data_IF_350151446810
#
_entry.id   IF_350151446810
#
_cell.length_a   1.000
_cell.length_b   1.000
_cell.length_c   1.000
_cell.angle_alpha   90.00
_cell.angle_beta   90.00
_cell.angle_gamma   90.00
#
_symmetry.space_group_name_H-M   'P 1'
#
loop_
_entity.id
_entity.type
_entity.pdbx_description
1 polymer ?
#
# COMPACT_ATOMS: atom_id res chain seq x y z
N UNK A 1 10.70 -5.41 7.95
CA UNK A 1 9.55 -4.34 7.13
C UNK A 1 10.74 -3.24 6.12
N UNK A 2 10.40 -2.79 5.40
CA UNK A 2 10.98 -1.90 4.48
C UNK A 2 10.27 -0.36 4.38
N UNK A 3 10.87 0.23 5.42
CA UNK A 3 10.07 1.79 4.65
C UNK A 3 10.14 2.31 3.48
N UNK A 4 8.96 2.67 3.58
CA UNK A 4 9.22 2.93 2.21
C UNK A 4 8.58 4.49 1.87
N UNK A 5 7.88 4.86 3.10
CA UNK A 5 7.55 6.50 3.07
C UNK A 5 8.38 7.19 3.62
N UNK A 6 8.77 8.25 3.71
CA UNK A 6 9.76 9.10 4.71
C UNK A 6 8.85 10.16 5.31
N UNK A 7 9.00 10.85 7.04
CA UNK A 7 8.37 11.42 7.23
C UNK A 7 7.48 12.62 6.10
N UNK A 8 8.05 13.58 6.01
CA UNK A 8 7.77 14.86 4.99
C UNK A 8 6.35 14.02 4.14
N UNK A 9 5.59 14.93 4.16
CA UNK A 9 4.33 14.17 3.34
C UNK A 9 3.35 15.57 3.73
N UNK A 10 2.66 16.01 2.44
CA UNK A 10 1.77 16.97 2.08
C UNK A 10 0.02 16.21 1.98
N UNK A 11 -0.39 16.10 2.79
CA UNK A 11 -1.41 15.46 2.85
C UNK A 11 -2.95 16.26 2.93
N UNK A 12 -4.07 16.13 1.83
CA UNK A 12 -5.55 16.78 2.26
C UNK A 12 -5.80 15.61 2.86
N UNK A 13 -6.67 15.56 3.78
CA UNK A 13 -7.79 14.21 4.12
C UNK A 13 -8.58 14.55 3.11
N UNK A 14 -9.54 15.24 2.32
CA UNK A 14 -10.54 14.73 0.99
C UNK A 14 -9.91 14.49 0.29
N UNK A 15 -8.37 14.07 0.04
CA UNK A 15 -7.63 13.19 -1.06
C UNK A 15 -7.11 11.93 -0.51
N UNK A 16 -7.79 11.70 0.75
CA UNK A 16 -7.38 9.93 1.06
C UNK A 16 -9.18 9.12 1.11
N UNK A 17 -8.84 7.98 0.29
CA UNK A 17 -9.81 7.48 0.07
C UNK A 17 -9.42 6.05 0.76
N UNK A 18 -10.62 4.82 1.51
CA UNK A 18 -10.56 3.57 2.22
C UNK A 18 -10.64 3.02 1.26
N UNK A 19 -9.82 1.41 0.50
CA UNK A 19 -9.77 0.67 0.02
C UNK A 19 -9.66 -1.03 1.06
N UNK A 20 -9.65 -1.99 0.92
CA UNK A 20 -9.70 -3.18 1.50
C UNK A 20 -8.58 -4.23 1.32
N UNK A 21 -7.21 -4.23 1.76
CA UNK A 21 -6.63 -5.37 1.36
C UNK A 21 -6.70 -6.93 1.83
N UNK A 22 -7.60 -7.39 1.33
CA UNK A 22 -8.53 -8.52 1.74
C UNK A 22 -7.30 -9.96 0.88
N UNK A 23 -6.63 -9.69 0.57
CA UNK A 23 -5.81 -11.04 -0.41
C UNK A 23 -4.34 -11.26 0.56
N UNK A 24 -3.87 -12.27 1.01
CA UNK A 24 -2.97 -13.14 1.46
C UNK A 24 -1.85 -12.38 0.86
N UNK A 25 -1.68 -12.37 -0.40
CA UNK A 25 -0.23 -12.31 -0.97
C UNK A 25 -0.50 -10.65 -0.67
N UNK A 26 -1.44 -9.58 -0.64
CA UNK A 26 -0.89 -8.15 -0.17
C UNK A 26 -0.27 -7.89 1.46
N UNK A 27 -0.79 -9.22 2.24
CA UNK A 27 -0.65 -8.33 3.38
C UNK A 27 0.63 -8.83 4.09
N UNK A 28 1.40 -8.17 4.84
CA UNK A 28 2.71 -8.50 4.88
C UNK A 28 2.72 -9.48 6.35
N UNK A 29 3.54 -10.32 5.70
CA UNK A 29 3.71 -11.40 6.52
C UNK A 29 5.26 -12.12 6.92
N UNK A 30 5.50 -11.85 8.09
CA UNK A 30 7.28 -11.36 8.36
C UNK A 30 7.83 -12.91 8.30
N UNK A 31 6.91 -13.45 8.16
CA UNK A 31 7.64 -15.09 8.14
C UNK A 31 8.08 -15.37 6.59
N UNK A 32 7.17 -15.13 5.50
CA UNK A 32 7.70 -14.89 4.25
C UNK A 32 7.65 -13.78 3.44
N UNK A 33 8.30 -12.73 3.90
CA UNK A 33 8.62 -11.72 3.33
C UNK A 33 8.34 -11.12 1.81
N UNK A 34 7.06 -11.42 1.40
CA UNK A 34 6.84 -11.23 -0.35
C UNK A 34 5.68 -10.40 0.60
N UNK A 35 4.99 -10.52 1.33
CA UNK A 35 3.95 -9.40 0.91
C UNK A 35 3.54 -7.72 0.60
N UNK A 36 3.09 -7.27 0.24
CA UNK A 36 2.80 -5.95 -0.20
C UNK A 36 2.12 -4.70 1.04
N UNK A 37 2.24 -5.39 2.01
CA UNK A 37 1.78 -4.63 3.20
C UNK A 37 2.03 -3.42 3.57
N UNK A 38 3.95 -2.77 3.01
CA UNK A 38 4.02 -1.93 3.83
C UNK A 38 3.18 -0.37 3.40
N UNK A 39 3.73 0.94 4.03
CA UNK A 39 3.08 1.95 3.31
C UNK A 39 3.99 2.32 2.72
N UNK A 40 2.96 3.47 1.96
CA UNK A 40 3.85 3.95 0.53
C UNK A 40 4.19 2.52 -0.75
N UNK A 41 3.15 1.89 -0.50
CA UNK A 41 3.42 0.72 -1.58
C UNK A 41 1.84 1.65 -2.39
N UNK A 42 2.47 1.55 -3.93
CA UNK A 42 1.19 1.88 -5.10
C UNK A 42 0.01 1.29 -5.08
N UNK A 43 -1.20 1.09 -5.33
CA UNK A 43 -2.03 0.79 -5.49
C UNK A 43 -2.85 0.89 -6.61
N UNK A 44 -3.58 -0.08 -6.92
CA UNK A 44 -4.39 -0.09 -8.03
C UNK A 44 -6.07 -0.98 -7.31
N UNK A 45 -7.18 -0.69 -8.15
CA UNK A 45 -8.43 -1.14 -7.56
C UNK A 45 -8.14 -2.65 -8.23
N UNK A 46 -8.58 -4.02 -7.75
CA UNK A 46 -8.45 -5.19 -8.41
C UNK A 46 -10.05 -6.12 -8.25
N UNK A 47 -10.19 -6.94 -9.16
CA UNK A 47 -11.95 -7.79 -8.79
C UNK A 47 -12.01 -7.89 -7.89
N UNK A 48 -12.75 -8.10 -7.44
CA UNK A 48 -13.15 -8.89 -6.16
C UNK A 48 -14.40 -8.00 -5.75
N UNK A 49 -15.24 -9.10 -4.67
CA UNK A 49 -16.28 -8.90 -3.88
C UNK A 49 -15.97 -8.90 -2.33
N UNK A 50 -16.44 -7.96 -1.63
CA UNK A 50 -16.61 -8.20 -0.17
C UNK A 50 -17.72 -8.89 0.22
N UNK A 51 -18.70 -9.74 -0.88
CA UNK A 51 -19.50 -10.67 -0.30
C UNK A 51 -18.77 -11.88 0.27
N UNK A 52 -17.30 -11.95 0.37
CA UNK A 52 -16.66 -13.07 0.53
C UNK A 52 -16.42 -12.22 1.97
N UNK A 53 -16.53 -12.68 2.95
CA UNK A 53 -15.79 -12.50 3.98
C UNK A 53 -14.01 -12.57 4.11
N UNK A 54 -13.57 -11.84 4.42
CA UNK A 54 -12.25 -11.83 4.32
C UNK A 54 -11.43 -12.81 5.16
N UNK A 55 -12.23 -13.31 6.34
CA UNK A 55 -12.05 -14.29 7.20
C UNK A 55 -12.37 -15.36 6.21
N UNK A 56 -11.06 -16.13 5.66
CA UNK A 56 -11.20 -17.76 5.53
C UNK A 56 -11.73 -18.72 6.54
N UNK A 57 -13.18 -19.12 6.85
CA UNK A 57 -13.07 -20.10 7.44
C UNK A 57 -13.29 -20.93 6.23
N UNK A 58 -12.27 -21.77 6.21
CA UNK A 58 -11.98 -23.49 5.43
C UNK A 58 -13.05 -23.88 5.12
N UNK A 59 -13.53 -23.77 3.61
CA UNK A 59 -14.40 -24.48 3.25
C UNK A 59 -15.54 -25.11 3.44
N UNK A 60 -16.27 -24.17 4.46
CA UNK A 60 -17.21 -24.28 4.99
C UNK A 60 -18.29 -23.33 3.78
N UNK A 61 -19.01 -24.06 3.20
CA UNK A 61 -20.42 -23.82 2.07
C UNK A 61 -21.22 -22.82 2.80
N UNK A 62 -21.03 -22.44 4.46
CA UNK A 62 -21.73 -21.90 4.88
C UNK A 62 -21.39 -19.84 4.91
N UNK A 63 -20.26 -19.94 4.67
CA UNK A 63 -19.47 -18.39 4.58
C UNK A 63 -19.60 -18.39 3.18
N UNK A 64 -19.74 -17.16 2.55
CA UNK A 64 -19.59 -16.79 1.13
C UNK A 64 -20.43 -17.50 -0.01
N UNK A 65 -21.47 -18.28 0.47
CA UNK A 65 -22.76 -18.14 -0.47
C UNK A 65 -23.64 -16.66 -0.33
N UNK A 66 -24.03 -16.83 -1.59
CA UNK A 66 -24.66 -15.21 -2.24
C UNK A 66 -25.75 -15.53 -1.48
N UNK A 67 -26.45 -16.47 -0.93
CA UNK A 67 -28.06 -16.62 0.10
C UNK A 67 -27.46 -16.51 1.48
N UNK A 68 -26.82 -16.06 2.29
CA UNK A 68 -26.42 -15.86 3.50
C UNK A 68 -26.82 -14.40 3.66
N UNK A 69 -28.01 -14.35 4.31
CA UNK A 69 -27.90 -13.00 5.09
C UNK A 69 -27.54 -12.66 6.52
N UNK A 70 -26.01 -12.40 6.48
CA UNK A 70 -25.62 -11.90 7.68
C UNK A 70 -26.34 -10.43 7.85
N UNK A 71 -26.36 -10.30 9.29
CA UNK A 71 -26.81 -8.99 9.83
C UNK A 71 -26.00 -7.86 9.04
N UNK A 72 -26.60 -7.06 7.89
CA UNK A 72 -25.90 -5.83 7.58
C UNK A 72 -25.38 -6.09 5.91
N UNK A 73 -25.90 -7.47 5.53
CA UNK A 73 -25.37 -7.97 3.96
C UNK A 73 -26.07 -6.92 3.22
N UNK A 74 -27.30 -6.59 3.41
CA UNK A 74 -27.78 -5.71 2.51
C UNK A 74 -27.27 -4.25 2.14
N UNK A 75 -26.92 -3.57 3.73
CA UNK A 75 -25.87 -2.45 3.74
C UNK A 75 -24.53 -2.84 3.32
N UNK A 76 -24.22 -3.45 2.95
CA UNK A 76 -22.61 -3.09 2.48
C UNK A 76 -22.95 -3.31 0.87
N UNK A 77 -22.30 -1.89 -0.02
CA UNK A 77 -22.25 -2.61 -1.75
C UNK A 77 -21.38 -3.48 -1.78
N UNK A 78 -22.26 -4.33 -2.61
CA UNK A 78 -21.36 -5.38 -3.16
C UNK A 78 -20.09 -5.17 -3.89
N UNK A 79 -19.57 -3.77 -4.60
CA UNK A 79 -18.52 -3.26 -4.84
C UNK A 79 -17.36 -2.89 -3.65
N UNK A 80 -16.55 -3.84 -4.34
CA UNK A 80 -15.51 -3.17 -3.10
C UNK A 80 -13.94 -2.40 -3.74
N UNK A 81 -13.91 -1.85 -2.92
CA UNK A 81 -11.87 -1.07 -3.44
C UNK A 81 -11.60 -2.13 -2.99
N UNK A 82 -11.62 -3.42 -3.61
CA UNK A 82 -10.26 -4.31 -2.87
C UNK A 82 -8.98 -3.67 -3.78
N UNK A 83 -8.29 -3.57 -2.94
CA UNK A 83 -6.39 -3.19 -3.08
C UNK A 83 -5.92 -4.48 -4.23
N UNK A 84 -4.91 -4.16 -4.19
CA UNK A 84 -3.88 -4.51 -4.93
C UNK A 84 -2.54 -4.21 -5.56
N UNK A 85 -1.38 -4.40 -5.67
CA UNK A 85 -0.26 -3.48 -5.98
C UNK A 85 0.36 -2.98 -7.49
N UNK A 86 0.12 -2.04 -7.62
CA UNK A 86 -0.23 -1.49 -9.07
C UNK A 86 1.41 -2.15 -9.98
N UNK A 87 1.09 -1.79 -11.30
CA UNK A 87 2.66 -2.32 -11.78
C UNK A 87 2.21 -1.96 -13.51
N UNK A 88 3.37 -1.94 -14.21
CA UNK A 88 3.62 -1.82 -15.13
C UNK A 88 1.78 -1.99 -16.15
N UNK A 89 1.65 -0.66 -17.10
CA UNK A 89 0.31 -1.22 -17.65
C UNK A 89 -1.00 -0.86 -16.77
N UNK A 90 -0.72 -0.47 -15.66
CA UNK A 90 -2.31 -0.51 -14.50
C UNK A 90 -2.04 0.69 -14.20
N UNK A 91 -3.77 1.09 -14.16
CA UNK A 91 -4.18 2.75 -13.47
C UNK A 91 -4.32 2.75 -11.90
N UNK A 92 -2.76 3.16 -11.52
CA UNK A 92 -3.04 3.53 -10.15
C UNK A 92 -4.09 4.54 -9.39
N UNK A 93 -4.35 4.02 -8.23
CA UNK A 93 -5.29 4.55 -7.90
C UNK A 93 -4.83 5.47 -6.17
N UNK A 94 -3.71 5.10 -6.01
CA UNK A 94 -3.28 6.42 -4.83
C UNK A 94 -2.19 5.19 -4.38
N UNK A 95 -1.38 5.55 -3.27
CA UNK A 95 -0.38 5.25 -2.18
C UNK A 95 -1.06 4.81 -1.04
N UNK A 96 -0.58 3.39 -0.09
CA UNK A 96 -1.16 3.62 0.86
C UNK A 96 -0.58 4.47 1.68
N UNK A 97 -1.15 4.69 3.16
CA UNK A 97 -0.45 5.28 4.30
C UNK A 97 -0.31 4.57 4.96
N UNK A 98 -0.93 3.41 5.59
CA UNK A 98 -0.34 2.65 6.90
C UNK A 98 0.10 1.33 6.73
N UNK A 99 0.54 0.82 6.94
CA UNK A 99 1.08 -1.02 6.72
C UNK A 99 -0.11 -1.72 7.35
N UNK A 100 -0.32 -2.63 6.13
CA UNK A 100 -1.16 -4.25 6.84
C UNK A 100 0.08 -5.18 6.97
N UNK A 101 -0.61 -6.11 7.88
CA UNK A 101 0.38 -6.89 9.05
C UNK A 101 -0.75 -7.88 8.84
N UNK A 102 -0.45 -9.29 9.01
CA UNK A 102 -1.23 -10.54 9.69
C UNK A 102 -0.29 -11.01 10.75
N UNK A 103 1.59 -10.64 10.82
CA UNK A 103 1.82 -11.67 11.65
C UNK A 103 2.92 -10.14 12.16
N UNK A 104 3.59 -10.74 13.18
CA UNK A 104 4.34 -9.94 13.75
C UNK A 104 6.46 -10.63 13.70
N UNK A 105 7.36 -9.65 13.71
CA UNK A 105 8.73 -10.39 13.67
C UNK A 105 8.80 -11.71 13.92
N UNK A 106 8.21 -11.95 15.29
CA UNK A 106 8.35 -13.20 15.90
C UNK A 106 7.55 -14.78 15.44
N UNK A 107 7.06 -14.18 14.37
CA UNK A 107 5.75 -15.18 13.41
C UNK A 107 4.67 -15.48 14.62
N UNK A 108 4.08 -14.42 14.89
CA UNK A 108 2.82 -14.29 16.13
C UNK A 108 2.02 -13.49 15.54
N UNK A 109 0.35 -14.13 15.54
CA UNK A 109 -0.67 -13.63 15.29
C UNK A 109 -0.87 -11.97 15.77
N UNK A 110 -0.74 -10.79 14.95
CA UNK A 110 -1.49 -9.63 15.91
C UNK A 110 -2.48 -9.56 16.03
N UNK A 111 -3.75 -10.16 15.59
CA UNK A 111 -4.89 -10.36 16.39
C UNK A 111 -4.95 -10.60 17.42
N UNK A 112 -4.22 -11.14 18.10
CA UNK A 112 -4.01 -11.77 19.45
C UNK A 112 -3.66 -10.74 20.30
N UNK A 113 -2.49 -9.64 19.61
CA UNK A 113 -1.64 -8.20 20.36
C UNK A 113 -2.08 -7.41 20.04
N UNK A 114 -3.23 -6.84 20.13
CA UNK A 114 -3.96 -5.01 19.82
C UNK A 114 -3.19 -4.27 19.81
N UNK A 115 -2.03 -4.28 21.25
CA UNK A 115 -1.57 -3.23 22.04
C UNK A 115 -0.62 -2.93 20.47
N UNK A 116 0.13 -4.25 20.13
CA UNK A 116 1.28 -4.26 19.06
C UNK A 116 0.85 -3.66 17.95
N UNK A 117 -0.53 -3.98 17.80
CA UNK A 117 -1.49 -3.18 16.69
C UNK A 117 -1.29 -1.93 16.74
N UNK A 118 -1.49 -1.02 17.91
CA UNK A 118 -1.96 -0.15 18.22
C UNK A 118 -0.63 0.94 18.10
N UNK A 119 0.37 0.68 18.68
CA UNK A 119 1.82 0.89 19.12
C UNK A 119 2.46 1.34 17.84
N UNK A 120 2.35 0.49 16.72
CA UNK A 120 2.54 0.50 15.32
C UNK A 120 2.29 1.04 14.51
N UNK A 121 0.91 1.59 14.85
CA UNK A 121 -0.71 1.88 13.37
C UNK A 121 -0.78 1.12 12.64
N UNK A 122 -0.84 -0.49 12.82
CA UNK A 122 -0.59 -1.28 11.77
C UNK A 122 -2.04 -1.64 11.77
N UNK A 123 -2.38 -1.54 10.26
CA UNK A 123 -4.05 -2.38 10.01
C UNK A 123 -3.81 -4.37 9.86
N UNK A 124 -4.72 -4.43 10.37
CA UNK A 124 -5.05 -5.91 9.85
C UNK A 124 -5.46 -6.02 8.98
N UNK A 125 -5.77 -7.69 8.36
CA UNK A 125 -6.34 -8.09 7.01
C UNK A 125 -7.46 -7.65 7.16
N UNK A 126 -8.21 -6.90 5.82
CA UNK A 126 -9.98 -7.28 6.15
C UNK A 126 -10.17 -5.47 6.67
N UNK A 127 -8.83 -4.99 7.31
CA UNK A 127 -9.69 -3.44 7.69
C UNK A 127 -9.37 -2.42 6.57
N UNK A 128 -9.63 -1.42 6.86
CA UNK A 128 -10.02 -0.22 5.96
C UNK A 128 -8.62 0.22 6.15
N UNK A 129 -8.08 0.24 4.87
CA UNK A 129 -6.38 0.58 4.46
C UNK A 129 -6.66 2.18 3.80
N UNK A 130 -6.34 3.33 4.32
CA UNK A 130 -6.26 5.09 3.79
C UNK A 130 -5.50 5.05 2.79
N UNK A 131 -5.62 5.30 1.36
CA UNK A 131 -5.15 5.62 0.31
C UNK A 131 -5.07 7.00 0.21
N UNK A 132 -3.91 7.37 -0.18
CA UNK A 132 -3.96 8.80 -1.32
C UNK A 132 -3.85 8.68 -2.11
N UNK A 133 -5.01 9.11 -3.12
CA UNK A 133 -4.90 9.82 -4.24
C UNK A 133 -4.38 10.83 -5.17
N UNK A 134 -4.21 11.72 -4.56
CA UNK A 134 -3.23 12.88 -4.51
C UNK A 134 -2.53 13.57 -3.52
N UNK A 135 -1.32 13.97 -3.85
CA UNK A 135 -1.06 14.70 -2.75
C UNK A 135 0.89 14.38 -2.75
N UNK A 136 1.40 15.40 -1.76
CA UNK A 136 3.01 15.00 -2.08
C UNK A 136 3.70 14.31 -1.07
N UNK A 137 4.48 13.40 -1.23
CA UNK A 137 5.02 12.41 -0.61
C UNK A 137 6.70 12.22 -0.90
N UNK A 138 7.22 11.93 0.47
CA UNK A 138 9.01 11.26 0.06
C UNK A 138 9.24 9.96 0.32
N UNK A 139 9.31 9.94 -1.46
CA UNK A 139 9.27 8.37 -1.08
C UNK A 139 11.23 8.06 -0.59
N UNK A 140 11.23 6.43 0.55
CA UNK A 140 12.56 6.21 0.31
C UNK A 140 12.73 4.85 -0.98
N UNK A 141 13.95 4.66 -0.61
CA UNK A 141 14.62 3.84 -1.97
C UNK A 141 13.88 2.46 -1.58
N UNK A 142 13.18 2.15 -0.44
CA UNK A 142 12.40 0.63 -1.36
C UNK A 142 11.01 0.74 -1.67
N UNK A 143 10.97 2.18 -1.99
CA UNK A 143 9.69 2.32 -2.75
C UNK A 143 9.56 2.92 -4.42
N UNK A 144 11.26 3.01 -4.45
CA UNK A 144 11.92 3.48 -5.90
C UNK A 144 12.32 2.20 -6.75
N UNK A 145 12.09 1.93 -8.15
CA UNK A 145 12.97 1.25 -8.98
C UNK A 145 13.50 2.08 -10.16
N UNK A 146 14.67 1.88 -9.99
CA UNK A 146 15.80 2.74 -10.82
C UNK A 146 16.20 4.11 -9.82
N UNK A 147 16.70 4.67 -10.74
CA UNK A 147 16.83 6.16 -10.47
C UNK A 147 15.87 7.42 -10.96
N UNK A 148 15.84 8.47 -9.93
CA UNK A 148 14.86 9.20 -10.12
C UNK A 148 15.22 10.52 -10.47
N UNK A 149 15.48 11.60 -11.12
CA UNK A 149 15.59 12.72 -11.86
C UNK A 149 14.46 13.63 -11.22
N UNK A 150 14.89 15.19 -10.94
CA UNK A 150 14.54 16.16 -10.49
C UNK A 150 13.78 16.53 -11.90
N UNK A 151 12.36 16.64 -11.82
CA UNK A 151 11.31 17.58 -12.96
C UNK A 151 10.94 16.34 -13.82
N UNK A 152 11.67 14.74 -13.60
CA UNK A 152 11.01 13.70 -14.43
C UNK A 152 9.67 13.69 -13.86
N UNK A 153 8.68 12.43 -15.06
CA UNK A 153 7.21 11.89 -14.16
C UNK A 153 7.25 10.80 -13.76
N UNK A 154 6.27 10.46 -13.12
CA UNK A 154 6.66 9.33 -12.48
C UNK A 154 5.39 8.32 -12.71
N UNK A 155 5.58 7.20 -13.19
CA UNK A 155 5.03 6.17 -13.13
C UNK A 155 4.76 4.85 -12.60
N UNK A 156 4.22 3.52 -12.44
CA UNK A 156 3.96 2.38 -11.83
C UNK A 156 5.50 1.75 -12.72
N UNK A 157 6.20 0.92 -11.33
CA UNK A 157 7.13 0.57 -12.06
C UNK A 157 6.86 -1.21 -12.82
N UNK A 158 7.96 -1.68 -13.10
CA UNK A 158 7.68 -3.28 -13.69
C UNK A 158 7.37 -4.00 -12.22
N UNK A 159 8.19 -3.48 -11.14
CA UNK A 159 8.49 -3.93 -9.85
C UNK A 159 7.00 -3.71 -9.25
N UNK A 160 5.61 -4.66 -9.02
CA UNK A 160 4.58 -4.21 -8.55
C UNK A 160 4.88 -3.41 -6.91
N UNK A 161 3.87 -2.38 -7.10
CA UNK A 161 3.75 -1.25 -5.88
C UNK A 161 5.05 -0.59 -5.79
N UNK A 162 6.03 -0.68 -6.38
CA UNK A 162 6.97 0.67 -7.08
C UNK A 162 6.42 1.71 -7.66
N UNK A 163 7.36 2.88 -7.54
CA UNK A 163 7.58 4.07 -8.73
C UNK A 163 9.24 4.15 -9.67
N UNK A 164 8.10 4.26 -10.68
CA UNK A 164 9.61 4.56 -11.64
C UNK A 164 9.71 5.71 -12.75
N UNK A 165 10.62 6.10 -12.64
CA UNK A 165 10.73 7.24 -13.40
C UNK A 165 10.10 6.98 -14.85
N UNK A 166 9.90 8.58 -15.76
CA UNK A 166 9.18 8.05 -17.13
C UNK A 166 9.89 9.45 -17.65
N UNK A 167 9.19 9.92 -18.86
CA UNK A 167 9.36 11.08 -19.92
C UNK A 167 7.98 11.78 -19.56
N UNK A 168 8.27 13.50 -19.32
CA UNK A 168 7.22 13.65 -19.31
C UNK A 168 5.89 13.67 -19.76
N UNK A 169 5.49 13.38 -21.20
CA UNK A 169 5.03 12.89 -21.93
C UNK A 169 4.13 11.32 -21.88
N UNK A 170 4.57 10.39 -21.12
CA UNK A 170 4.31 8.76 -21.05
C UNK A 170 2.74 9.17 -20.77
N UNK A 171 1.79 8.24 -21.61
CA UNK A 171 0.56 8.31 -21.18
C UNK A 171 0.72 7.66 -19.40
N UNK A 172 1.64 6.83 -19.20
CA UNK A 172 1.14 6.04 -17.63
C UNK A 172 1.51 6.98 -16.80
N UNK A 173 1.78 8.52 -17.25
CA UNK A 173 2.49 9.35 -15.77
C UNK A 173 1.67 9.44 -15.00
N UNK A 174 1.21 9.99 -13.80
CA UNK A 174 0.59 10.03 -12.61
C UNK A 174 1.01 11.53 -11.77
N UNK A 175 2.49 11.73 -11.66
CA UNK A 175 2.95 12.80 -10.91
C UNK A 175 4.13 12.99 -11.77
N UNK A 176 5.23 13.61 -10.67
CA UNK A 176 6.60 14.31 -11.15
C UNK A 176 7.02 14.24 -9.59
N UNK A 177 8.93 14.22 -10.10
CA UNK A 177 9.88 14.65 -8.78
C UNK A 177 9.95 15.90 -9.03
N UNK A 178 9.58 16.08 -7.80
CA UNK A 178 9.85 17.47 -7.30
C UNK A 178 11.24 17.98 -6.63
N UNK A 179 11.65 16.73 -5.66
CA UNK A 179 13.28 16.64 -5.21
C UNK A 179 13.85 15.15 -5.19
N UNK A 180 15.06 15.07 -5.12
CA UNK A 180 15.91 13.85 -4.82
C UNK A 180 16.95 13.96 -4.04
N UNK A 181 17.68 13.59 -3.29
CA UNK A 181 18.73 13.41 -2.12
C UNK A 181 19.14 12.29 -1.88
N UNK A 182 20.19 12.27 -1.08
CA UNK A 182 21.06 11.21 -0.56
C UNK A 182 20.83 11.26 0.72
N UNK A 183 20.60 10.02 1.55
CA UNK A 183 20.53 10.21 3.00
C UNK A 183 21.47 9.02 2.87
N UNK A 184 22.52 9.77 4.02
CA UNK A 184 23.62 8.56 4.74
C UNK A 184 23.11 7.59 5.45
N UNK A 185 23.70 6.29 6.10
CA UNK A 185 23.69 5.84 7.23
C UNK A 185 24.26 6.49 8.37
N UNK A 186 23.54 6.44 9.50
CA UNK A 186 23.70 6.99 10.71
C UNK A 186 24.28 6.05 11.30
N UNK A 187 25.60 5.84 11.34
CA UNK A 187 26.67 4.60 12.58
C UNK A 187 25.99 3.63 11.79
N UNK A 188 26.21 2.35 13.09
CA UNK A 188 26.29 0.85 12.65
C UNK A 188 24.73 0.67 12.15
N UNK A 189 24.01 1.00 12.50
CA UNK A 189 22.06 0.62 12.19
C UNK A 189 21.97 0.86 11.01
N UNK A 190 21.75 0.32 9.94
CA UNK A 190 20.98 0.44 8.76
C UNK A 190 19.04 0.91 9.08
N UNK A 191 19.10 2.07 9.38
CA UNK A 191 17.87 2.51 9.49
C UNK A 191 16.69 1.89 8.06
N UNK A 192 16.84 1.87 7.63
CA UNK A 192 16.07 1.47 6.34
C UNK A 192 15.87 2.86 5.53
N UNK A 193 16.06 3.83 5.87
CA UNK A 193 16.32 5.29 4.84
C UNK A 193 17.37 5.43 4.84
N UNK A 194 18.63 4.57 4.55
CA UNK A 194 19.85 5.02 4.38
C UNK A 194 19.81 4.74 2.74
N UNK A 195 20.07 5.82 2.08
CA UNK A 195 19.99 5.90 0.25
C UNK A 195 19.55 6.94 -0.47
N UNK A 196 18.96 6.44 -1.82
CA UNK A 196 18.82 7.54 -3.09
C UNK A 196 16.67 8.14 -2.34
N UNK A 197 16.35 9.07 -1.68
CA UNK A 197 15.32 9.61 -1.84
C UNK A 197 14.57 10.31 -2.61
N UNK A 198 13.40 10.48 -3.01
CA UNK A 198 12.56 11.56 -3.83
C UNK A 198 11.54 11.71 -3.67
N UNK A 199 11.42 13.38 -3.42
CA UNK A 199 9.59 13.87 -3.24
C UNK A 199 9.26 13.80 -4.13
N UNK A 200 8.18 13.65 -3.98
CA UNK A 200 7.10 13.51 -5.32
C UNK A 200 5.43 13.53 -4.98
N UNK A 201 5.10 14.60 -6.07
CA UNK A 201 3.78 15.26 -6.09
C UNK A 201 3.01 14.61 -7.41
N UNK A 202 1.93 14.01 -7.10
CA UNK A 202 1.02 13.06 -7.90
C UNK A 202 -0.36 13.08 -7.70
N UNK A 203 -1.02 13.14 -8.76
CA UNK A 203 -2.68 12.87 -8.73
C UNK A 203 -3.06 11.55 -9.50
N UNK A 204 -3.63 10.50 -9.18
CA UNK A 204 -4.13 9.15 -9.49
C UNK A 204 -5.33 9.64 -10.02
N UNK A 205 -5.94 10.22 -10.30
CA UNK A 205 -7.69 10.95 -11.11
C UNK A 205 -7.56 9.88 -12.70
#
# INVERSE_FOLDING_TARGET
MAKRLLPYRVINPYDVINGFALADAYVNNSNSGTGFGDEGVLVKISAGDLTLDPVSYSADSYLGKTNFNAVGWNQRPSVTRKVAPAASGDLPIGVTLLETALYDENGQHLGRYMQKVDENSLLLKGQAVPILTRGEITLAPAAIDGTLTVGQGIKPSTTSGKFTGCAVGDAQRFGQVLGTGTRGTRGTYADGYSGVYAHVKFDCK
#
